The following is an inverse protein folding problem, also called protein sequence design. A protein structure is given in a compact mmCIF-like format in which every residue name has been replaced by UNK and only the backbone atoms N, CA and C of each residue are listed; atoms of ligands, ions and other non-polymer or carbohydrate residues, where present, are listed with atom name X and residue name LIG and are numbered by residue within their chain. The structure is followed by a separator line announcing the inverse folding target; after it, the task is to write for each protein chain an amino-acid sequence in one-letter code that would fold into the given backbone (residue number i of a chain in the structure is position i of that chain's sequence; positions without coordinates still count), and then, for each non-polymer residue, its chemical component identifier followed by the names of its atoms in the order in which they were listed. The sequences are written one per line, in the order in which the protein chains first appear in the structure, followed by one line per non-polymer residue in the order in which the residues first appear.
data_IF_057338458468
#
_entry.id   IF_057338458468
#
_cell.length_a   1.000
_cell.length_b   1.000
_cell.length_c   1.000
_cell.angle_alpha   90.00
_cell.angle_beta   90.00
_cell.angle_gamma   90.00
#
_symmetry.space_group_name_H-M   'P 1'
#
loop_
_entity.id
_entity.type
_entity.pdbx_description
1 polymer ?
#
# COMPACT_ATOMS: atom_id res chain seq x y z
N UNK A 1 -10.17 85.97 -19.15
CA UNK A 1 -10.78 85.85 -17.90
C UNK A 1 -9.90 84.46 -17.99
N UNK A 2 -8.71 85.59 -17.35
CA UNK A 2 -8.02 84.91 -15.72
C UNK A 2 -7.98 83.55 -15.29
N UNK A 3 -6.17 83.36 -15.17
CA UNK A 3 -5.21 83.10 -14.08
C UNK A 3 -5.73 82.09 -13.04
N UNK A 4 -4.72 81.32 -13.17
CA UNK A 4 -2.63 81.15 -12.90
C UNK A 4 -2.51 80.33 -11.51
N UNK A 5 -1.47 80.00 -11.28
CA UNK A 5 -0.63 79.62 -10.52
C UNK A 5 -1.12 78.08 -9.31
N UNK A 6 -0.35 77.24 -8.97
CA UNK A 6 0.50 76.91 -7.82
C UNK A 6 0.60 77.37 -6.85
N UNK A 7 1.31 76.69 -5.33
CA UNK A 7 0.89 75.60 -4.40
C UNK A 7 0.58 75.40 -3.35
N UNK A 8 0.74 75.00 -2.48
CA UNK A 8 0.66 74.03 -1.09
C UNK A 8 -0.09 73.87 0.06
N UNK A 9 0.14 73.09 0.77
CA UNK A 9 -0.58 71.96 1.44
C UNK A 9 -2.03 73.00 2.42
N UNK A 10 -2.80 72.02 3.50
CA UNK A 10 -2.30 71.76 4.88
C UNK A 10 -2.09 70.56 5.53
N UNK A 11 -1.55 70.54 6.70
CA UNK A 11 -1.48 70.39 7.87
C UNK A 11 -3.05 69.91 8.59
N UNK A 12 -2.12 69.10 9.28
CA UNK A 12 -2.39 68.38 10.31
C UNK A 12 -4.37 68.70 11.04
N UNK A 13 -4.77 67.31 11.55
CA UNK A 13 -5.16 66.84 13.04
C UNK A 13 -5.37 65.75 13.00
N UNK A 14 -5.30 64.94 14.13
CA UNK A 14 -5.20 63.40 14.39
C UNK A 14 -7.09 63.19 15.01
N UNK A 15 -7.30 62.33 15.20
CA UNK A 15 -8.28 61.52 16.04
C UNK A 15 -7.90 60.20 15.56
N UNK A 16 -7.28 59.15 16.75
CA UNK A 16 -6.69 57.87 16.78
C UNK A 16 -7.87 56.89 16.43
N UNK A 17 -7.60 55.89 16.04
CA UNK A 17 -8.44 54.77 16.18
C UNK A 17 -7.06 53.41 16.46
N UNK A 18 -7.00 53.07 17.58
CA UNK A 18 -6.28 51.43 18.02
C UNK A 18 -5.72 50.95 16.77
N UNK A 19 -4.87 50.59 16.30
CA UNK A 19 -4.39 49.51 15.52
C UNK A 19 -5.37 48.01 16.24
N UNK A 20 -5.63 47.68 14.98
CA UNK A 20 -6.21 45.92 15.34
C UNK A 20 -5.22 44.86 15.28
N UNK A 21 -4.70 44.39 16.25
CA UNK A 21 -3.50 43.80 16.52
C UNK A 21 -3.95 42.11 15.69
N UNK A 22 -2.77 41.87 14.82
CA UNK A 22 -3.20 40.62 14.43
C UNK A 22 -3.40 39.28 15.15
N UNK A 23 -4.26 38.49 15.76
CA UNK A 23 -4.58 37.66 16.51
C UNK A 23 -3.55 37.00 16.13
N UNK A 24 -3.05 36.04 16.83
CA UNK A 24 -2.35 35.21 16.87
C UNK A 24 -3.17 33.78 17.06
N UNK A 25 -2.86 32.83 16.11
CA UNK A 25 -3.56 31.73 16.38
C UNK A 25 -3.66 31.29 17.50
N UNK A 26 -4.92 30.77 18.10
CA UNK A 26 -5.21 30.32 19.62
C UNK A 26 -4.53 28.64 19.87
N UNK A 27 -3.58 27.95 20.26
CA UNK A 27 -3.14 26.94 20.95
C UNK A 27 -4.30 25.65 20.14
N UNK A 28 -3.12 25.05 19.40
CA UNK A 28 -3.74 23.68 18.61
C UNK A 28 -3.76 22.61 20.53
N UNK A 29 -4.42 22.18 20.42
CA UNK A 29 -5.09 21.07 21.51
C UNK A 29 -4.06 20.22 21.14
N UNK A 30 -2.64 19.92 21.83
CA UNK A 30 -2.60 18.52 21.77
C UNK A 30 -3.65 17.39 22.29
N UNK A 31 -3.47 16.75 20.78
CA UNK A 31 -4.39 15.26 21.68
C UNK A 31 -3.30 14.74 22.54
N UNK A 32 -4.08 14.28 23.60
CA UNK A 32 -3.42 13.32 24.55
C UNK A 32 -3.10 11.73 23.60
N UNK A 33 -1.97 11.86 22.62
CA UNK A 33 -1.94 10.28 22.23
C UNK A 33 -1.32 9.47 23.83
N UNK A 34 -1.96 8.73 24.17
CA UNK A 34 -1.93 7.93 25.09
C UNK A 34 -1.02 7.11 24.95
N UNK A 35 0.11 6.84 24.66
CA UNK A 35 1.15 5.96 23.93
C UNK A 35 0.21 4.58 25.09
N UNK A 36 -0.23 3.93 24.33
CA UNK A 36 -0.95 2.57 24.65
C UNK A 36 0.58 1.42 25.02
N UNK A 37 0.67 2.61 26.61
CA UNK A 37 2.26 1.07 27.54
C UNK A 37 1.07 -0.17 27.68
N UNK A 38 0.98 -0.86 26.44
CA UNK A 38 0.19 -2.76 26.80
C UNK A 38 1.02 -3.36 25.76
N UNK A 39 1.45 -2.86 24.60
CA UNK A 39 2.16 -3.34 22.90
C UNK A 39 3.13 -4.22 23.65
N UNK A 40 3.73 -4.41 24.79
CA UNK A 40 4.77 -4.89 24.81
C UNK A 40 4.75 -6.73 25.24
N UNK A 41 3.30 -7.18 24.75
CA UNK A 41 2.93 -8.94 24.90
C UNK A 41 2.14 -9.22 23.57
N UNK A 42 1.56 -8.38 22.42
CA UNK A 42 0.90 -9.13 21.48
C UNK A 42 1.79 -9.76 20.81
N UNK A 43 2.12 -11.35 20.27
CA UNK A 43 2.76 -12.13 19.92
C UNK A 43 2.36 -11.55 18.66
N UNK A 44 2.78 -10.76 17.78
CA UNK A 44 2.94 -10.55 16.32
C UNK A 44 3.20 -11.93 15.63
N UNK A 45 2.56 -12.62 14.40
CA UNK A 45 2.94 -13.61 13.62
C UNK A 45 2.83 -12.78 12.04
N UNK A 46 3.69 -13.07 11.81
CA UNK A 46 4.13 -12.09 10.33
C UNK A 46 4.64 -13.27 9.12
N UNK A 47 3.75 -13.07 8.28
CA UNK A 47 4.25 -13.92 6.97
C UNK A 47 4.39 -13.15 5.61
N UNK A 48 5.72 -13.38 5.36
CA UNK A 48 6.30 -12.89 4.19
C UNK A 48 6.06 -13.39 2.39
N UNK A 49 6.13 -12.86 1.96
CA UNK A 49 6.10 -13.42 0.62
C UNK A 49 6.79 -12.50 -0.08
N UNK A 50 8.18 -13.02 -0.98
CA UNK A 50 9.23 -12.73 -1.62
C UNK A 50 9.04 -13.15 -2.92
N UNK A 51 8.93 -11.64 -4.03
CA UNK A 51 8.51 -12.06 -5.20
C UNK A 51 9.69 -11.80 -5.82
N UNK A 52 10.39 -12.91 -6.34
CA UNK A 52 11.92 -13.02 -6.64
C UNK A 52 11.98 -12.76 -8.23
N UNK A 53 10.99 -13.16 -8.66
CA UNK A 53 11.46 -12.88 -10.34
C UNK A 53 9.81 -13.14 -11.33
N UNK A 54 9.61 -12.52 -12.55
CA UNK A 54 8.84 -12.39 -13.05
C UNK A 54 8.48 -13.75 -14.13
N UNK A 55 7.75 -13.71 -15.26
CA UNK A 55 7.88 -14.89 -16.13
C UNK A 55 8.48 -13.78 -17.43
N UNK A 56 8.69 -12.48 -17.22
CA UNK A 56 9.56 -11.95 -18.87
C UNK A 56 9.82 -10.62 -18.66
N UNK A 57 9.10 -9.91 -17.78
CA UNK A 57 9.21 -8.25 -17.70
C UNK A 57 10.15 -7.99 -15.99
N UNK A 58 11.29 -7.37 -16.85
CA UNK A 58 11.88 -6.96 -15.69
C UNK A 58 11.73 -5.53 -14.90
N UNK A 59 10.62 -4.79 -14.71
CA UNK A 59 10.72 -3.53 -14.35
C UNK A 59 9.35 -3.50 -13.65
N UNK A 60 8.53 -4.47 -13.67
CA UNK A 60 7.10 -4.83 -12.95
C UNK A 60 6.84 -5.90 -12.98
N UNK A 61 6.07 -6.21 -11.57
CA UNK A 61 5.52 -7.87 -11.07
C UNK A 61 4.56 -7.13 -10.34
N UNK A 62 3.56 -8.31 -10.76
CA UNK A 62 2.04 -8.52 -10.30
C UNK A 62 1.77 -9.82 -9.46
N UNK A 63 0.55 -9.34 -9.18
CA UNK A 63 -0.77 -10.57 -9.00
C UNK A 63 -1.94 -10.16 -9.09
N UNK A 64 -2.89 -11.06 -9.35
CA UNK A 64 -4.31 -10.92 -9.29
C UNK A 64 -4.74 -10.91 -7.49
N UNK A 65 -4.34 -11.71 -6.88
CA UNK A 65 -5.16 -11.67 -5.13
C UNK A 65 -4.27 -13.44 -4.71
N UNK A 66 -4.20 -12.79 -3.80
CA UNK A 66 -3.80 -14.02 -2.44
C UNK A 66 -4.72 -13.99 -1.41
N UNK A 67 -5.60 -15.50 -1.69
CA UNK A 67 -6.30 -15.93 -0.14
C UNK A 67 -5.41 -16.39 1.04
N UNK A 68 -6.20 -16.83 1.88
CA UNK A 68 -5.67 -17.63 3.28
C UNK A 68 -6.69 -18.11 3.53
N UNK A 69 -6.11 -19.39 4.10
CA UNK A 69 -7.39 -20.54 4.99
C UNK A 69 -7.21 -20.89 5.62
N UNK A 70 -7.83 -21.81 7.24
CA UNK A 70 -7.33 -21.83 8.18
C UNK A 70 -7.47 -22.95 8.00
N UNK A 71 -7.09 -23.80 9.49
CA UNK A 71 -7.29 -25.54 9.38
C UNK A 71 -8.77 -26.41 8.82
N UNK A 72 -9.64 -25.57 8.67
CA UNK A 72 -11.15 -26.48 8.72
C UNK A 72 -11.27 -25.77 7.17
N UNK A 73 -10.37 -25.12 6.45
CA UNK A 73 -10.65 -24.73 4.69
C UNK A 73 -11.44 -23.58 4.76
N UNK A 74 -11.80 -23.01 5.90
CA UNK A 74 -12.34 -21.64 6.10
C UNK A 74 -11.35 -21.04 5.77
N UNK A 75 -12.15 -19.33 5.00
CA UNK A 75 -11.23 -18.30 4.40
C UNK A 75 -10.72 -17.73 5.63
N UNK A 76 -9.82 -17.02 5.65
CA UNK A 76 -9.46 -16.20 6.87
C UNK A 76 -9.88 -14.92 6.65
N UNK A 77 -10.33 -13.69 7.05
CA UNK A 77 -10.50 -12.56 6.50
C UNK A 77 -9.70 -11.70 7.06
N UNK A 78 -8.76 -11.55 5.81
CA UNK A 78 -7.62 -10.50 5.96
C UNK A 78 -8.27 -9.08 6.09
N UNK A 79 -7.71 -8.35 6.86
CA UNK A 79 -8.34 -6.37 6.64
C UNK A 79 -7.12 -5.59 5.87
N UNK A 80 -7.05 -4.62 5.76
CA UNK A 80 -6.26 -3.52 5.19
C UNK A 80 -5.18 -3.65 5.88
N UNK A 81 -5.54 -3.51 7.50
CA UNK A 81 -4.15 -3.28 8.39
C UNK A 81 -3.47 -4.61 8.31
N UNK A 82 -3.58 -5.57 8.10
CA UNK A 82 -2.94 -6.83 8.12
C UNK A 82 -2.06 -6.71 6.95
N UNK A 83 -2.60 -6.44 5.82
CA UNK A 83 -1.64 -6.16 5.11
C UNK A 83 -0.42 -4.83 4.43
N UNK A 84 0.49 -5.46 3.82
CA UNK A 84 1.39 -3.96 3.69
C UNK A 84 2.59 -4.62 2.30
N UNK A 85 2.39 -3.95 1.30
CA UNK A 85 3.77 -4.45 0.58
C UNK A 85 4.70 -3.59 0.36
N UNK A 86 5.63 -3.96 -0.12
CA UNK A 86 6.94 -2.69 -0.65
C UNK A 86 7.28 -3.35 -1.82
N UNK A 87 7.52 -2.69 -2.76
CA UNK A 87 6.93 -1.35 -3.41
C UNK A 87 5.46 -1.30 -3.02
N UNK A 88 4.29 -0.45 -2.29
CA UNK A 88 3.15 -0.40 -2.39
C UNK A 88 2.26 -1.08 -3.45
N UNK A 89 2.57 0.16 -4.80
CA UNK A 89 2.34 0.05 -6.52
C UNK A 89 3.17 0.65 -6.95
N UNK A 90 2.87 0.78 -8.44
CA UNK A 90 3.53 1.85 -9.01
C UNK A 90 3.14 2.65 -8.96
N UNK A 91 2.14 3.78 -7.91
CA UNK A 91 2.38 4.99 -7.27
C UNK A 91 3.46 5.25 -6.93
N UNK A 92 4.39 4.57 -6.90
CA UNK A 92 5.69 4.99 -6.01
C UNK A 92 6.50 5.95 -6.96
N UNK A 93 6.02 5.69 -8.43
CA UNK A 93 6.92 6.11 -9.36
C UNK A 93 6.10 7.94 -9.84
N UNK A 94 7.70 8.80 -9.72
CA UNK A 94 6.98 10.44 -9.87
C UNK A 94 6.09 10.71 -10.98
N UNK A 95 6.05 9.85 -12.17
CA UNK A 95 5.06 9.74 -13.36
C UNK A 95 4.03 9.17 -13.25
N UNK A 96 3.22 8.50 -12.07
CA UNK A 96 2.01 7.80 -12.15
C UNK A 96 1.51 8.31 -10.79
N UNK A 97 0.09 8.88 -10.84
CA UNK A 97 -1.06 9.57 -10.50
C UNK A 97 -1.78 8.56 -10.08
N UNK A 98 -2.43 8.01 -9.37
CA UNK A 98 -3.88 7.73 -8.78
C UNK A 98 -3.78 6.40 -9.59
N UNK A 99 -3.26 5.61 -9.49
CA UNK A 99 -3.33 4.31 -10.51
C UNK A 99 -3.96 3.26 -9.98
N UNK A 100 -5.23 2.69 -10.26
CA UNK A 100 -5.93 2.09 -9.21
C UNK A 100 -5.49 0.17 -9.10
N UNK A 101 -4.02 0.05 -9.41
CA UNK A 101 -3.23 -1.30 -9.48
C UNK A 101 -2.33 -1.28 -7.79
N UNK A 102 -3.65 -0.92 -6.69
CA UNK A 102 -2.41 -1.01 -5.08
C UNK A 102 -2.95 -2.11 -4.25
N UNK A 103 -1.98 -2.37 -3.34
CA UNK A 103 -1.79 -3.37 -2.62
C UNK A 103 -3.46 -3.88 -2.09
N UNK A 104 -4.23 -3.19 -1.68
CA UNK A 104 -5.82 -3.64 -1.50
C UNK A 104 -6.78 -4.76 -1.96
N UNK A 105 -5.93 -4.55 -3.70
CA UNK A 105 -6.58 -5.08 -4.95
C UNK A 105 -5.98 -6.99 -4.31
N UNK A 106 -4.96 -7.12 -4.01
CA UNK A 106 -4.43 -8.49 -3.34
C UNK A 106 -5.37 -9.36 -2.52
N UNK A 107 -6.47 -8.27 -1.66
CA UNK A 107 -7.31 -9.43 -0.68
C UNK A 107 -8.70 -8.64 -0.84
N UNK A 108 -9.10 -8.41 -2.25
CA UNK A 108 -10.34 -8.24 -2.45
C UNK A 108 -11.73 -9.10 -2.85
N UNK A 109 -10.88 -10.29 -2.88
CA UNK A 109 -11.43 -11.42 -3.86
C UNK A 109 -11.97 -11.69 -4.88
N UNK A 110 -10.77 -10.54 -6.10
CA UNK A 110 -11.88 -10.82 -7.33
C UNK A 110 -10.76 -11.15 -7.73
N UNK A 111 -10.28 -12.43 -7.66
CA UNK A 111 -8.83 -12.93 -8.08
C UNK A 111 -9.17 -13.55 -9.50
N UNK A 112 -9.87 -13.98 -10.01
CA UNK A 112 -9.45 -13.96 -11.80
C UNK A 112 -10.26 -13.40 -12.73
N UNK A 113 -9.43 -12.13 -12.87
CA UNK A 113 -9.72 -11.33 -13.76
C UNK A 113 -8.77 -10.56 -14.27
N UNK A 114 -8.57 -9.84 -15.72
CA UNK A 114 -7.96 -9.15 -16.53
C UNK A 114 -7.82 -7.55 -16.35
N UNK A 115 -8.83 -7.42 -15.79
CA UNK A 115 -9.06 -5.59 -14.98
C UNK A 115 -8.03 -5.04 -14.36
N UNK A 116 -7.83 -4.13 -14.91
CA UNK A 116 -6.16 -3.60 -14.21
C UNK A 116 -6.63 -3.30 -13.07
N UNK A 117 -8.03 -2.27 -12.71
CA UNK A 117 -8.57 -1.68 -11.20
C UNK A 117 -8.67 -2.34 -10.35
N UNK A 118 -8.60 -4.08 -10.37
CA UNK A 118 -9.04 -5.01 -9.47
C UNK A 118 -7.55 -5.69 -9.23
N UNK A 119 -6.54 -5.83 -9.53
CA UNK A 119 -5.47 -6.88 -9.49
C UNK A 119 -4.23 -5.43 -9.32
N UNK A 120 -3.14 -6.01 -8.41
CA UNK A 120 -1.36 -5.13 -7.99
C UNK A 120 -1.03 -5.20 -8.85
N UNK A 121 -0.27 -4.20 -8.72
CA UNK A 121 1.08 -4.14 -9.67
C UNK A 121 2.20 -3.39 -9.08
N UNK A 122 3.17 -3.44 -9.10
CA UNK A 122 4.10 -2.94 -8.00
C UNK A 122 5.67 -2.86 -9.31
N UNK A 123 6.94 -2.01 -9.31
CA UNK A 123 7.90 -1.68 -9.54
C UNK A 123 8.43 -2.83 -8.92
N UNK A 124 9.83 -3.51 -9.99
CA UNK A 124 10.70 -4.02 -9.33
C UNK A 124 12.09 -3.11 -9.21
N UNK A 125 12.20 -3.23 -8.08
CA UNK A 125 13.46 -2.11 -7.74
C UNK A 125 14.80 -3.01 -8.15
N UNK A 126 16.12 -2.06 -8.35
CA UNK A 126 17.42 -2.96 -8.22
C UNK A 126 17.98 -3.31 -6.69
N UNK A 127 18.24 -4.23 -7.14
CA UNK A 127 18.99 -5.28 -5.35
C UNK A 127 17.81 -5.20 -4.61
N UNK A 128 16.40 -5.54 -4.97
CA UNK A 128 15.37 -5.01 -4.13
C UNK A 128 14.43 -6.54 -4.82
N UNK A 129 14.13 -7.40 -3.97
CA UNK A 129 12.35 -7.67 -4.20
C UNK A 129 11.41 -7.29 -3.94
N UNK A 130 9.93 -7.71 -4.54
CA UNK A 130 9.00 -6.71 -4.14
C UNK A 130 8.56 -7.81 -3.38
N UNK A 131 7.74 -7.57 -1.98
CA UNK A 131 7.31 -8.03 -0.80
C UNK A 131 5.95 -8.04 -0.59
N UNK A 132 5.34 -8.64 0.03
CA UNK A 132 3.97 -8.76 0.47
C UNK A 132 4.13 -9.18 1.62
N UNK A 133 2.88 -8.51 2.84
CA UNK A 133 3.15 -8.73 4.28
C UNK A 133 1.91 -9.10 4.46
N UNK A 134 1.83 -10.07 5.46
CA UNK A 134 0.62 -10.37 6.19
C UNK A 134 0.84 -10.45 7.62
N UNK A 135 0.25 -9.17 8.55
CA UNK A 135 0.77 -8.91 9.74
C UNK A 135 -0.72 -9.25 11.17
N UNK A 136 -0.63 -10.10 11.67
CA UNK A 136 -1.40 -10.67 12.87
C UNK A 136 -1.20 -10.06 14.17
N UNK A 137 -2.34 -9.38 14.34
CA UNK A 137 -1.95 -8.92 16.39
C UNK A 137 -2.75 -9.90 17.27
N UNK A 138 -2.90 -11.57 16.55
CA UNK A 138 -3.34 -12.18 17.35
C UNK A 138 -3.02 -13.52 16.65
N UNK A 139 -2.47 -14.64 17.20
CA UNK A 139 -2.36 -16.08 16.47
C UNK A 139 -3.10 -16.18 15.80
N UNK A 140 -2.75 -16.37 14.39
CA UNK A 140 -3.68 -17.01 13.14
C UNK A 140 -3.10 -17.92 12.93
N UNK A 141 -3.96 -19.60 13.00
CA UNK A 141 -3.27 -20.46 12.29
C UNK A 141 -3.41 -20.79 10.52
N UNK A 142 -2.65 -19.96 9.86
CA UNK A 142 -2.68 -20.60 8.43
C UNK A 142 -2.35 -21.68 7.92
N UNK A 143 -3.46 -22.21 7.27
CA UNK A 143 -2.91 -23.90 6.56
C UNK A 143 -2.69 -23.72 4.84
N UNK A 144 -2.83 -22.64 4.48
CA UNK A 144 -2.80 -22.72 3.10
C UNK A 144 -2.95 -21.38 2.43
N UNK A 145 -2.39 -21.34 1.68
CA UNK A 145 -2.26 -19.88 0.96
C UNK A 145 -2.61 -20.16 -1.11
N UNK A 146 -3.62 -19.42 -1.24
CA UNK A 146 -3.77 -19.69 -2.58
C UNK A 146 -3.18 -18.01 -3.25
N UNK A 147 -2.37 -18.30 -3.92
CA UNK A 147 -2.11 -17.05 -4.89
C UNK A 147 -2.67 -17.41 -6.58
N UNK A 148 -2.82 -16.24 -6.77
CA UNK A 148 -3.32 -15.73 -7.90
C UNK A 148 -2.39 -15.06 -9.22
N UNK A 149 -2.10 -15.58 -10.09
CA UNK A 149 -0.88 -14.77 -10.82
C UNK A 149 -1.56 -13.72 -11.65
N UNK A 150 -0.56 -12.63 -11.73
CA UNK A 150 -0.87 -11.21 -12.82
C UNK A 150 -1.42 -11.84 -14.39
N UNK A 151 -2.97 -11.57 -14.43
CA UNK A 151 -3.55 -12.23 -15.86
C UNK A 151 -3.35 -11.10 -16.84
N UNK A 152 -3.27 -9.77 -16.64
CA UNK A 152 -3.02 -8.84 -18.00
C UNK A 152 -2.85 -8.72 -18.86
N UNK A 153 -1.09 -8.92 -18.12
CA UNK A 153 0.28 -9.36 -18.84
C UNK A 153 1.08 -10.29 -18.56
N UNK A 154 0.72 -11.55 -18.65
CA UNK A 154 1.40 -12.33 -18.31
C UNK A 154 2.86 -12.62 -17.67
N UNK A 155 3.99 -12.34 -18.56
CA UNK A 155 5.34 -11.75 -18.18
C UNK A 155 5.50 -10.51 -17.76
N UNK A 156 4.34 -10.61 -16.74
CA UNK A 156 4.82 -9.01 -15.47
C UNK A 156 4.31 -9.98 -14.00
N UNK A 157 3.65 -11.44 -14.01
CA UNK A 157 3.35 -12.42 -13.39
C UNK A 157 4.05 -12.65 -12.61
N UNK A 158 4.42 -13.04 -11.45
CA UNK A 158 5.44 -13.67 -10.36
C UNK A 158 5.95 -15.24 -11.02
N UNK A 159 7.38 -15.95 -11.27
CA UNK A 159 7.36 -16.63 -11.80
C UNK A 159 7.55 -17.55 -10.33
N UNK A 160 8.83 -17.06 -9.74
CA UNK A 160 9.55 -17.75 -8.41
C UNK A 160 8.62 -16.66 -7.40
N UNK A 161 8.72 -17.73 -6.25
CA UNK A 161 7.97 -16.84 -5.08
C UNK A 161 8.79 -17.54 -3.56
N UNK A 162 8.94 -17.02 -2.88
CA UNK A 162 9.42 -17.79 -1.55
C UNK A 162 8.63 -17.11 -0.39
N UNK A 163 8.15 -17.78 0.40
CA UNK A 163 7.03 -17.90 1.46
C UNK A 163 7.70 -18.10 2.88
N UNK A 164 7.86 -17.07 3.83
CA UNK A 164 8.38 -17.12 5.19
C UNK A 164 7.55 -17.09 6.51
N UNK A 165 7.21 -17.61 7.53
CA UNK A 165 7.01 -17.25 8.60
C UNK A 165 8.36 -16.60 9.48
N UNK A 166 8.11 -15.34 10.54
CA UNK A 166 8.43 -14.99 11.52
C UNK A 166 10.36 -15.31 11.14
N UNK A 167 10.57 -14.52 9.84
CA UNK A 167 11.68 -14.88 8.96
C UNK A 167 12.36 -16.55 8.63
N UNK A 168 11.24 -17.43 8.80
CA UNK A 168 11.26 -18.71 8.55
C UNK A 168 11.06 -18.96 7.41
N UNK A 169 11.69 -19.38 6.25
CA UNK A 169 11.23 -19.90 4.97
C UNK A 169 10.40 -21.25 5.06
N UNK A 170 9.22 -21.27 5.01
CA UNK A 170 8.42 -21.84 4.57
C UNK A 170 8.15 -22.97 3.34
N UNK A 171 8.32 -21.94 2.49
CA UNK A 171 7.85 -22.82 0.97
C UNK A 171 8.50 -21.69 0.23
N UNK A 172 8.94 -22.21 -0.82
CA UNK A 172 10.15 -21.61 -2.45
C UNK A 172 9.46 -22.79 -3.65
N UNK A 173 9.40 -22.18 -4.55
CA UNK A 173 8.85 -22.68 -5.54
C UNK A 173 8.31 -21.61 -6.47
N UNK A 174 7.78 -22.04 -8.11
CA UNK A 174 7.02 -21.79 -9.02
C UNK A 174 5.37 -21.44 -9.07
N UNK A 175 5.14 -19.86 -9.78
CA UNK A 175 4.12 -19.92 -9.10
C UNK A 175 3.33 -20.22 -11.11
N UNK A 176 2.58 -20.85 -11.54
CA UNK A 176 2.23 -20.78 -12.83
C UNK A 176 1.97 -19.95 -13.51
N UNK A 177 2.33 -19.42 -15.21
CA UNK A 177 2.01 -18.11 -15.59
C UNK A 177 0.64 -18.44 -15.76
N UNK A 178 -0.14 -17.13 -15.92
CA UNK A 178 -1.31 -17.21 -16.50
C UNK A 178 -1.58 -17.07 -17.85
N UNK A 179 -2.68 -17.47 -18.04
CA UNK A 179 -2.63 -17.12 -19.87
C UNK A 179 -3.65 -16.28 -20.04
N UNK A 180 -3.87 -15.76 -21.08
CA UNK A 180 -5.31 -14.16 -21.40
C UNK A 180 -6.50 -14.97 -21.16
N UNK A 181 -6.72 -16.13 -21.22
CA UNK A 181 -8.31 -16.81 -20.88
C UNK A 181 -8.28 -17.26 -19.31
N UNK A 182 -6.84 -17.99 -18.28
CA UNK A 182 -7.17 -18.58 -17.46
C UNK A 182 -6.10 -17.40 -16.46
N UNK A 183 -6.49 -17.72 -15.25
CA UNK A 183 -5.37 -17.13 -14.13
C UNK A 183 -4.34 -18.27 -13.67
N UNK A 184 -3.28 -18.30 -13.06
CA UNK A 184 -2.20 -19.29 -13.27
C UNK A 184 -2.73 -19.30 -11.45
N UNK A 185 -2.96 -20.36 -11.17
CA UNK A 185 -2.96 -20.10 -9.35
C UNK A 185 -1.92 -21.10 -8.67
N UNK A 186 -1.00 -21.03 -7.70
CA UNK A 186 -0.48 -21.64 -6.61
C UNK A 186 -1.34 -22.27 -5.26
N UNK A 187 -1.28 -23.33 -5.22
CA UNK A 187 -1.54 -23.59 -3.76
C UNK A 187 -0.59 -24.14 -2.92
N UNK A 188 -0.33 -23.13 -1.88
CA UNK A 188 1.05 -23.88 -0.74
C UNK A 188 0.21 -24.36 0.35
N UNK A 189 0.00 -25.41 0.96
CA UNK A 189 0.01 -26.33 1.60
C UNK A 189 0.62 -26.56 2.81
N UNK A 190 0.39 -25.76 4.05
CA UNK A 190 1.64 -25.83 5.32
C UNK A 190 1.14 -27.08 5.88
N UNK A 191 1.90 -28.48 5.90
CA UNK A 191 1.73 -29.25 6.60
C UNK A 191 1.93 -29.10 7.99
N UNK A 192 1.20 -29.86 8.74
CA UNK A 192 2.03 -30.29 10.11
C UNK A 192 2.86 -31.21 10.82
#
# INVERSE_FOLDING_TARGET
LALGLTPQRPVTCEVGRPAEEPQRPTSVTVADEKDDENSLGKVKIIFQLQLLSSWGDEFYIGLNGIELYDRRHERIKVRAHNLAAFPESVNILPAVDGDPRTSLNLINGCNDTDRAEQMWLTPMLPNRCARVFFVFDVPVAVSTFVIYNYRKTPARGVRHISVSVDDLIVYSGDVPESTTEKTGILEINFRE
#
